data_IF_657441183395
#
_entry.id   IF_657441183395
#
_cell.length_a   1.000
_cell.length_b   1.000
_cell.length_c   1.000
_cell.angle_alpha   90.00
_cell.angle_beta   90.00
_cell.angle_gamma   90.00
#
_symmetry.space_group_name_H-M   'P 1'
#
loop_
_entity.id
_entity.type
_entity.pdbx_description
1 polymer ?
#
# COMPACT_ATOMS: atom_id res chain seq x y z
N UNK A 1 13.73 -25.89 -2.80
CA UNK A 1 12.21 -25.85 -3.53
C UNK A 1 11.82 -24.52 -3.33
N UNK A 2 12.19 -23.10 -3.65
CA UNK A 2 11.23 -22.00 -3.36
C UNK A 2 9.49 -22.29 -3.69
N UNK A 3 9.06 -21.66 -2.43
CA UNK A 3 7.77 -21.60 -2.40
C UNK A 3 7.16 -20.47 -3.37
N UNK A 4 7.20 -20.52 -4.17
CA UNK A 4 6.70 -18.93 -5.21
C UNK A 4 5.24 -18.72 -4.48
N UNK A 5 5.63 -17.68 -3.38
CA UNK A 5 4.92 -16.87 -2.59
C UNK A 5 4.32 -16.34 -3.60
N UNK A 6 2.79 -15.80 -3.95
CA UNK A 6 2.01 -15.30 -4.04
C UNK A 6 2.88 -13.99 -3.84
N UNK A 7 3.54 -13.10 -4.92
CA UNK A 7 4.16 -11.59 -4.64
C UNK A 7 2.90 -11.02 -4.99
N UNK A 8 2.25 -11.00 -3.63
CA UNK A 8 1.28 -9.00 -3.81
C UNK A 8 1.94 -8.24 -3.44
N UNK A 9 2.09 -7.52 -4.99
CA UNK A 9 2.58 -6.43 -5.35
C UNK A 9 2.31 -5.22 -5.14
N UNK A 10 1.00 -4.99 -4.05
CA UNK A 10 0.56 -3.71 -3.96
C UNK A 10 0.21 -3.83 -2.54
N UNK A 11 0.53 -2.50 -1.83
CA UNK A 11 -0.14 -2.19 -0.72
C UNK A 11 -0.67 -1.22 -0.62
N UNK A 12 -1.45 -1.48 0.81
CA UNK A 12 -2.10 0.11 1.10
C UNK A 12 -2.40 0.50 2.75
N UNK A 13 -1.65 1.65 2.94
CA UNK A 13 -1.33 1.44 4.62
C UNK A 13 -2.28 3.65 4.54
N UNK A 14 -2.30 3.90 6.17
CA UNK A 14 -3.01 5.25 5.83
C UNK A 14 -1.29 6.39 5.21
N UNK A 15 -1.67 7.58 4.96
CA UNK A 15 -0.98 8.74 4.68
C UNK A 15 0.11 8.92 6.40
N UNK A 16 0.80 9.12 6.48
CA UNK A 16 1.17 9.51 7.61
C UNK A 16 1.72 11.16 7.50
N UNK A 17 1.35 11.80 8.45
CA UNK A 17 1.66 13.37 7.98
C UNK A 17 3.35 13.76 8.52
N UNK A 18 4.38 13.84 7.63
CA UNK A 18 6.43 14.17 7.78
C UNK A 18 6.50 12.85 8.27
N UNK A 19 6.01 11.84 7.61
CA UNK A 19 6.72 10.49 7.48
C UNK A 19 8.03 9.94 6.18
N UNK A 20 9.11 10.27 7.61
CA UNK A 20 10.42 10.13 6.97
C UNK A 20 11.04 8.68 6.62
N UNK A 21 10.46 7.76 7.28
CA UNK A 21 10.45 6.48 7.41
C UNK A 21 9.23 5.79 7.77
N UNK A 22 8.95 4.55 6.95
CA UNK A 22 7.66 3.87 6.71
C UNK A 22 8.62 2.86 7.90
N UNK A 23 7.81 2.24 8.79
CA UNK A 23 7.82 1.08 9.53
C UNK A 23 7.34 0.06 8.73
N UNK A 24 8.94 -1.24 9.23
CA UNK A 24 8.14 -2.37 8.48
C UNK A 24 7.27 -2.98 8.88
N UNK A 25 6.53 -2.82 10.36
CA UNK A 25 5.42 -3.48 11.05
C UNK A 25 4.08 -2.63 10.86
N UNK A 26 4.06 -1.75 9.70
CA UNK A 26 2.66 -1.47 9.20
C UNK A 26 2.06 -2.55 8.54
N UNK A 27 1.19 -2.77 9.40
CA UNK A 27 0.19 -3.66 9.02
C UNK A 27 -0.62 -3.32 8.04
N UNK A 28 -0.25 -3.45 6.72
CA UNK A 28 -1.13 -3.25 5.78
C UNK A 28 -1.75 -4.20 5.06
N UNK A 29 -3.11 -3.56 4.22
CA UNK A 29 -3.64 -4.59 3.11
C UNK A 29 -2.86 -4.59 1.72
N UNK A 30 -2.19 -5.99 1.41
CA UNK A 30 -1.37 -6.69 0.39
C UNK A 30 -2.29 -6.91 -0.43
N UNK A 31 -1.94 -6.50 -1.72
CA UNK A 31 -3.29 -6.82 -3.52
C UNK A 31 -2.23 -7.51 -4.02
N UNK A 32 -2.42 -8.21 -5.30
CA UNK A 32 -1.91 -8.62 -6.63
C UNK A 32 -1.86 -8.17 -7.47
N UNK A 33 -2.80 -7.16 -7.36
CA UNK A 33 -3.13 -5.68 -8.60
C UNK A 33 -3.33 -4.75 -7.76
N UNK A 34 -3.37 -3.28 -8.83
CA UNK A 34 -3.10 -2.03 -8.87
C UNK A 34 -4.93 -1.52 -8.02
N UNK A 35 -5.85 -2.28 -9.27
CA UNK A 35 -6.96 -1.51 -9.41
C UNK A 35 -7.88 -1.89 -8.01
N UNK A 36 -7.82 -3.42 -7.54
CA UNK A 36 -7.77 -4.19 -5.94
C UNK A 36 -7.45 -2.86 -5.10
N UNK A 37 -6.27 -2.83 -5.00
CA UNK A 37 -5.59 -1.84 -4.22
C UNK A 37 -5.84 -0.14 -4.28
N UNK A 38 -6.28 0.49 -5.25
CA UNK A 38 -7.09 1.75 -5.30
C UNK A 38 -8.42 1.64 -4.85
N UNK A 39 -8.91 0.92 -4.99
CA UNK A 39 -10.59 0.56 -4.84
C UNK A 39 -10.88 0.32 -3.47
N UNK A 40 -9.75 -0.58 -2.58
CA UNK A 40 -9.42 -0.81 -1.65
C UNK A 40 -9.11 0.57 -0.31
N UNK A 41 -8.47 1.00 -1.03
CA UNK A 41 -7.79 2.95 -0.34
C UNK A 41 -8.86 3.70 -0.51
N UNK A 42 -9.63 3.90 -1.75
CA UNK A 42 -11.19 4.72 -1.98
C UNK A 42 -11.97 4.58 -0.91
N UNK A 43 -12.23 3.48 -0.47
CA UNK A 43 -13.46 2.38 0.45
C UNK A 43 -12.77 3.25 1.50
N UNK A 44 -11.61 3.13 1.96
CA UNK A 44 -10.89 3.58 3.36
C UNK A 44 -10.71 4.85 3.35
N UNK A 45 -10.48 5.61 2.56
CA UNK A 45 -10.75 7.25 2.71
C UNK A 45 -12.45 7.30 2.74
N UNK A 46 -13.01 6.97 2.51
CA UNK A 46 -14.91 6.96 2.43
C UNK A 46 -15.31 6.69 4.08
N UNK A 47 -14.87 5.75 4.00
CA UNK A 47 -15.18 5.35 6.00
C UNK A 47 -14.61 5.65 6.97
N UNK A 48 -13.43 6.23 6.77
CA UNK A 48 -12.64 6.91 7.69
C UNK A 48 -11.63 8.25 7.54
N UNK A 49 -12.29 8.61 6.50
CA UNK A 49 -11.71 10.46 6.25
C UNK A 49 -10.30 10.50 6.42
N UNK A 50 -9.18 9.29 6.20
CA UNK A 50 -7.55 9.33 6.66
C UNK A 50 -7.41 9.31 5.09
N UNK A 51 -6.46 10.16 4.56
CA UNK A 51 -5.63 9.92 3.02
C UNK A 51 -5.03 8.80 3.35
N UNK A 52 -5.20 7.89 2.13
CA UNK A 52 -4.29 6.71 2.11
C UNK A 52 -3.02 6.62 0.87
N UNK A 53 -2.47 6.12 0.80
CA UNK A 53 -1.13 5.36 0.13
C UNK A 53 -1.23 4.24 -0.43
N UNK A 54 -0.99 4.52 -1.59
CA UNK A 54 -0.79 3.11 -2.27
C UNK A 54 0.03 2.79 -3.06
N UNK A 55 1.24 1.70 -2.76
CA UNK A 55 2.72 1.57 -2.92
C UNK A 55 2.84 0.06 -3.88
N UNK A 56 4.19 -0.51 -4.39
CA UNK A 56 4.07 -1.11 -5.28
C UNK A 56 5.53 -1.83 -4.76
N UNK A 57 5.76 -2.44 -4.86
CA UNK A 57 6.67 -3.57 -4.30
C UNK A 57 7.94 -3.62 -5.59
N UNK A 58 8.68 -3.22 -5.51
CA UNK A 58 9.97 -3.54 -6.25
C UNK A 58 10.75 -4.56 -6.02
N UNK A 59 11.72 -4.78 -7.66
CA UNK A 59 12.36 -6.30 -7.38
C UNK A 59 13.33 -6.17 -6.51
N UNK A 60 13.60 -4.65 -5.87
CA UNK A 60 15.02 -4.58 -5.21
C UNK A 60 14.39 -4.65 -3.90
N UNK A 61 13.15 -4.67 -3.05
CA UNK A 61 12.20 -5.38 -2.18
C UNK A 61 12.16 -3.94 -1.36
N UNK A 62 12.28 -2.91 -2.18
CA UNK A 62 12.02 -1.39 -1.32
C UNK A 62 10.39 -1.37 -2.28
N UNK A 63 9.61 -0.57 -1.16
CA UNK A 63 8.09 0.02 -1.79
C UNK A 63 7.66 1.26 -2.19
N UNK A 64 7.33 1.05 -3.14
CA UNK A 64 7.22 2.76 -4.17
C UNK A 64 6.01 3.14 -3.96
N UNK A 65 5.85 4.51 -3.92
CA UNK A 65 4.14 4.88 -3.47
C UNK A 65 3.84 5.67 -5.09
N UNK A 66 2.71 4.99 -5.48
CA UNK A 66 2.13 4.67 -6.95
C UNK A 66 1.32 6.08 -6.98
N UNK A 67 0.29 5.56 -5.44
CA UNK A 67 -0.81 6.62 -5.50
C UNK A 67 -1.07 6.95 -4.45
N UNK A 68 -1.23 8.45 -3.95
CA UNK A 68 -2.34 8.82 -2.72
C UNK A 68 -3.18 9.41 -3.32
N UNK A 69 -4.33 9.01 -2.00
CA UNK A 69 -5.83 8.88 -2.01
C UNK A 69 -6.13 10.30 -1.02
N UNK A 70 -6.91 10.79 -1.41
CA UNK A 70 -7.27 11.92 -0.29
C UNK A 70 -6.69 13.80 -0.37
N UNK A 71 -5.54 13.76 -0.91
CA UNK A 71 -4.56 14.54 -1.17
C UNK A 71 -4.86 15.78 -1.69
#
# INVERSE_FOLDING_TARGET
>A
MEIAARKTYYRVRPLVAKEQVVPDEIKSACFDNRQAAELFALNMLKGQSTPMVVEKLAPAGCWLQVLSVGC
#
